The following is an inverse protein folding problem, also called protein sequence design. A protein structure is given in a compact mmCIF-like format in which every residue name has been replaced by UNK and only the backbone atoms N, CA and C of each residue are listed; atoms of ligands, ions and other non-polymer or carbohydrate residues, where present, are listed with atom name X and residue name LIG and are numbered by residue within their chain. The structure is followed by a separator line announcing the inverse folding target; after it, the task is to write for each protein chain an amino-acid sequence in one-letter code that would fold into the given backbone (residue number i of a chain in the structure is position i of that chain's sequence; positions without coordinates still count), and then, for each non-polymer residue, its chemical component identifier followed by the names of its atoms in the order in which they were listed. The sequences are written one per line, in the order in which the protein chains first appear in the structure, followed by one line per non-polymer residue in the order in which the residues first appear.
data_IF_582801561031
#
_entry.id   IF_582801561031
#
_cell.length_a   1.000
_cell.length_b   1.000
_cell.length_c   1.000
_cell.angle_alpha   90.00
_cell.angle_beta   90.00
_cell.angle_gamma   90.00
#
_symmetry.space_group_name_H-M   'P 1'
#
loop_
_entity.id
_entity.type
_entity.pdbx_description
1 polymer ?
#
# COMPACT_ATOMS: atom_id res chain seq x y z
N UNK A 1 -44.37 14.59 -17.94
CA UNK A 1 -44.00 13.67 -16.48
C UNK A 1 -42.53 14.31 -16.26
N UNK A 2 -42.48 14.93 -14.53
CA UNK A 2 -41.65 15.57 -14.22
C UNK A 2 -40.47 14.02 -13.59
N UNK A 3 -39.66 14.40 -13.66
CA UNK A 3 -38.13 12.80 -13.20
C UNK A 3 -38.43 13.83 -12.00
N UNK A 4 -38.70 13.13 -11.08
CA UNK A 4 -37.99 13.64 -9.05
C UNK A 4 -36.66 12.86 -9.50
N UNK A 5 -35.59 13.85 -9.24
CA UNK A 5 -34.31 13.19 -9.16
C UNK A 5 -33.94 13.13 -7.39
N UNK A 6 -34.22 11.37 -7.34
CA UNK A 6 -33.97 10.95 -6.37
C UNK A 6 -32.51 11.07 -5.45
N UNK A 7 -31.74 11.30 -6.63
CA UNK A 7 -30.67 11.15 -5.73
C UNK A 7 -30.18 12.87 -5.09
N UNK A 8 -29.08 12.43 -4.23
CA UNK A 8 -28.85 13.63 -2.68
C UNK A 8 -27.61 14.56 -3.94
N UNK A 9 -28.61 15.52 -3.62
CA UNK A 9 -27.34 16.25 -4.20
C UNK A 9 -25.94 16.52 -3.57
N UNK A 10 -24.79 16.19 -4.65
CA UNK A 10 -23.40 16.51 -3.94
C UNK A 10 -23.50 17.74 -3.37
N UNK A 11 -22.55 17.16 -2.03
CA UNK A 11 -22.63 18.65 -1.42
C UNK A 11 -21.40 19.87 -1.80
N UNK A 12 -22.05 21.14 -2.25
CA UNK A 12 -21.06 22.13 -2.46
C UNK A 12 -19.82 22.58 -1.75
N UNK A 13 -18.44 21.90 -2.81
CA UNK A 13 -17.35 21.64 -2.05
C UNK A 13 -17.31 22.92 -1.67
N UNK A 14 -15.99 23.77 -0.87
CA UNK A 14 -15.47 24.91 -0.43
C UNK A 14 -15.05 25.69 -2.19
N UNK A 15 -15.24 26.50 -2.69
CA UNK A 15 -14.91 26.76 -3.89
C UNK A 15 -13.41 27.54 -3.39
N UNK A 16 -12.91 27.83 -2.31
CA UNK A 16 -11.36 27.57 -2.02
C UNK A 16 -10.58 26.31 -1.84
N UNK A 17 -11.25 25.19 -1.56
CA UNK A 17 -10.49 24.25 -1.53
C UNK A 17 -10.16 23.62 -2.98
N UNK A 18 -11.34 23.69 -3.93
CA UNK A 18 -11.38 23.64 -5.06
C UNK A 18 -10.02 24.12 -6.20
N UNK A 19 -9.80 25.67 -5.63
CA UNK A 19 -8.83 26.65 -6.51
C UNK A 19 -7.00 25.92 -5.72
N UNK A 20 -7.22 25.93 -4.57
CA UNK A 20 -5.99 24.94 -3.74
C UNK A 20 -5.98 23.22 -4.44
N UNK A 21 -6.36 22.62 -4.38
CA UNK A 21 -6.72 21.40 -4.97
C UNK A 21 -5.90 21.76 -6.81
N UNK A 22 -6.32 22.38 -7.32
CA UNK A 22 -6.00 22.79 -8.72
C UNK A 22 -4.90 23.38 -8.77
N UNK A 23 -4.04 24.41 -7.57
CA UNK A 23 -2.91 24.57 -7.49
C UNK A 23 -2.02 23.25 -7.20
N UNK A 24 -2.27 23.14 -6.38
CA UNK A 24 -1.26 21.24 -5.93
C UNK A 24 -1.34 20.56 -7.08
N UNK A 25 -2.15 20.45 -8.03
CA UNK A 25 -2.49 19.64 -9.18
C UNK A 25 -1.22 20.03 -10.03
N UNK A 26 -1.21 21.29 -10.13
CA UNK A 26 -0.38 22.31 -11.35
C UNK A 26 1.01 21.89 -10.82
N UNK A 27 1.16 22.33 -9.56
CA UNK A 27 2.62 21.97 -8.63
C UNK A 27 3.07 20.50 -8.54
N UNK A 28 2.28 19.67 -8.67
CA UNK A 28 2.74 18.31 -8.52
C UNK A 28 3.11 17.61 -10.25
N UNK A 29 2.18 18.51 -11.17
CA UNK A 29 2.71 18.09 -12.44
C UNK A 29 3.78 18.24 -13.09
N UNK A 30 4.41 19.65 -12.23
CA UNK A 30 5.70 20.85 -12.96
C UNK A 30 6.64 19.67 -11.70
N UNK A 31 6.48 19.27 -10.90
CA UNK A 31 7.78 18.23 -9.92
C UNK A 31 7.60 17.25 -10.96
N UNK A 32 6.60 16.64 -11.34
CA UNK A 32 7.28 15.03 -11.97
C UNK A 32 7.63 15.37 -13.73
N UNK A 33 7.78 16.52 -14.49
CA UNK A 33 7.98 17.31 -15.43
C UNK A 33 10.11 17.53 -14.89
N UNK A 34 9.70 18.61 -13.83
CA UNK A 34 11.19 19.30 -13.66
C UNK A 34 12.31 17.61 -13.33
N UNK A 35 11.67 16.76 -12.57
CA UNK A 35 12.60 15.91 -11.71
C UNK A 35 13.41 15.20 -12.70
N UNK A 36 12.69 14.95 -13.64
CA UNK A 36 13.35 13.97 -15.01
C UNK A 36 14.51 14.79 -15.80
N UNK A 37 13.88 15.90 -16.07
CA UNK A 37 14.76 17.17 -16.71
C UNK A 37 16.23 17.23 -15.98
N UNK A 38 16.05 17.46 -14.62
CA UNK A 38 17.23 17.70 -13.97
C UNK A 38 17.99 16.74 -14.19
N UNK A 39 17.51 15.29 -13.81
CA UNK A 39 18.21 13.95 -13.98
C UNK A 39 18.96 13.36 -15.54
N UNK A 40 18.47 14.14 -16.47
CA UNK A 40 19.16 14.33 -17.65
C UNK A 40 20.37 15.34 -17.66
N UNK A 41 20.19 16.32 -17.04
CA UNK A 41 21.56 16.95 -17.19
C UNK A 41 22.50 16.61 -15.91
N UNK A 42 22.18 16.54 -15.10
CA UNK A 42 22.82 15.83 -13.98
C UNK A 42 23.55 14.43 -13.67
N UNK A 43 23.14 13.69 -14.59
CA UNK A 43 23.71 12.16 -15.40
C UNK A 43 24.28 11.21 -14.35
N UNK A 44 24.32 11.38 -13.15
CA UNK A 44 24.87 10.68 -12.47
C UNK A 44 24.15 9.40 -11.76
N UNK A 45 22.97 9.58 -11.15
CA UNK A 45 21.64 8.84 -10.43
C UNK A 45 20.39 8.91 -10.22
N UNK A 46 20.07 7.66 -10.30
CA UNK A 46 18.15 7.58 -10.96
C UNK A 46 17.48 8.33 -9.56
N UNK A 47 17.98 9.62 -9.20
CA UNK A 47 17.02 10.52 -8.33
C UNK A 47 15.70 11.12 -8.49
N UNK A 48 15.72 10.94 -9.88
CA UNK A 48 14.08 11.54 -10.25
C UNK A 48 12.94 10.78 -9.58
N UNK A 49 13.34 9.63 -9.61
CA UNK A 49 12.67 8.21 -9.33
C UNK A 49 11.95 8.25 -7.60
N UNK A 50 12.93 8.73 -7.18
CA UNK A 50 12.97 9.01 -5.77
C UNK A 50 12.27 10.06 -5.17
N UNK A 51 11.82 11.43 -5.95
CA UNK A 51 11.43 11.75 -5.71
C UNK A 51 9.82 11.78 -6.05
N UNK A 52 9.77 11.34 -7.80
CA UNK A 52 8.33 11.37 -8.37
C UNK A 52 7.11 9.90 -7.28
N UNK A 53 8.32 9.54 -6.50
CA UNK A 53 7.69 8.40 -5.74
C UNK A 53 6.84 8.80 -4.99
N UNK A 54 7.15 9.43 -3.65
CA UNK A 54 6.76 9.83 -2.55
C UNK A 54 5.52 10.94 -3.10
N UNK A 55 5.66 11.52 -3.98
CA UNK A 55 5.09 12.66 -4.92
C UNK A 55 3.99 12.14 -4.92
N UNK A 56 3.48 11.13 -5.91
CA UNK A 56 2.37 10.13 -6.06
C UNK A 56 1.83 9.19 -5.32
N UNK A 57 2.68 8.97 -3.94
CA UNK A 57 1.94 8.91 -2.86
C UNK A 57 1.14 9.79 -1.86
N UNK A 58 1.23 11.18 -2.10
CA UNK A 58 0.93 12.03 -1.30
C UNK A 58 -0.08 12.50 -2.42
N UNK A 59 -0.01 12.12 -3.58
CA UNK A 59 -1.59 12.66 -4.73
C UNK A 59 -2.64 11.35 -4.57
N UNK A 60 -1.68 10.13 -4.45
CA UNK A 60 -3.04 9.31 -4.36
C UNK A 60 -3.71 8.91 -2.86
N UNK A 61 -3.22 9.47 -1.77
CA UNK A 61 -3.29 9.18 -0.56
C UNK A 61 -4.13 10.49 -0.18
N UNK A 62 -4.02 11.75 -0.43
CA UNK A 62 -4.46 13.21 0.54
C UNK A 62 -5.29 13.83 -1.07
N UNK A 63 -4.63 13.46 -2.09
CA UNK A 63 -5.53 14.59 -3.32
C UNK A 63 -6.75 13.98 -3.85
N UNK A 64 -6.10 12.73 -4.22
CA UNK A 64 -7.26 11.59 -4.58
C UNK A 64 -7.46 10.60 -4.34
N UNK A 65 -8.45 10.70 -3.07
CA UNK A 65 -8.68 9.80 -2.76
C UNK A 65 -9.58 9.21 -2.84
N UNK A 66 -9.58 7.69 -2.74
CA UNK A 66 -10.64 6.61 -3.51
C UNK A 66 -11.65 5.76 -2.84
N UNK A 67 -13.19 6.76 -3.57
CA UNK A 67 -13.87 7.19 -2.86
C UNK A 67 -15.15 5.61 -2.84
N UNK A 68 -14.11 4.19 -3.65
CA UNK A 68 -15.43 3.37 -3.44
C UNK A 68 -14.90 2.45 -2.62
N UNK A 69 -13.97 2.54 -1.88
CA UNK A 69 -13.64 1.30 -0.68
C UNK A 69 -12.48 2.07 0.01
N UNK A 70 -13.05 3.31 0.59
CA UNK A 70 -12.70 3.99 1.39
C UNK A 70 -12.90 3.34 3.25
N UNK A 71 -11.62 2.46 2.95
CA UNK A 71 -11.57 1.91 5.02
C UNK A 71 -10.05 2.28 5.07
N UNK A 72 -10.29 2.82 6.60
CA UNK A 72 -9.30 2.89 7.44
C UNK A 72 -7.91 1.57 6.91
N UNK A 73 -8.44 0.90 7.01
CA UNK A 73 -7.47 -0.75 7.23
C UNK A 73 -6.72 -0.30 5.49
N UNK A 74 -7.52 -0.72 4.65
CA UNK A 74 -6.98 -0.51 3.18
C UNK A 74 -6.34 0.45 2.95
N UNK A 75 -6.71 1.79 3.39
CA UNK A 75 -5.46 2.80 2.90
C UNK A 75 -4.38 3.00 4.05
N UNK A 76 -4.38 2.63 4.80
CA UNK A 76 -3.24 2.22 5.99
C UNK A 76 -2.29 1.41 5.72
N UNK A 77 -2.94 0.29 4.94
CA UNK A 77 -1.74 -1.23 4.48
C UNK A 77 -1.47 -0.20 2.79
N UNK A 78 -2.28 0.36 1.87
CA UNK A 78 -1.99 1.16 0.65
C UNK A 78 -0.30 2.12 1.40
N UNK A 79 -0.78 2.85 2.00
CA UNK A 79 0.03 4.23 2.59
C UNK A 79 1.53 3.08 3.12
N UNK A 80 1.53 2.15 3.91
CA UNK A 80 2.65 1.26 4.18
C UNK A 80 3.25 0.77 2.98
N UNK A 81 2.67 -0.11 2.02
CA UNK A 81 3.45 -0.61 1.02
C UNK A 81 4.15 0.22 -0.08
N UNK A 82 3.48 1.51 0.14
CA UNK A 82 3.91 3.03 -0.87
C UNK A 82 5.67 3.01 0.31
N UNK A 83 5.80 3.19 1.68
CA UNK A 83 6.39 3.31 2.10
C UNK A 83 7.90 2.15 1.89
N UNK A 84 7.16 0.62 2.17
CA UNK A 84 8.28 -0.23 1.55
C UNK A 84 8.52 -0.29 0.17
N UNK A 85 8.02 0.03 -1.02
CA UNK A 85 8.40 0.67 -2.01
C UNK A 85 9.56 1.46 -2.00
N UNK A 86 9.17 2.76 -1.74
CA UNK A 86 10.01 3.96 -1.64
C UNK A 86 10.99 3.06 -0.61
N UNK A 87 11.72 2.20 0.59
CA UNK A 87 13.03 2.40 0.86
C UNK A 87 13.27 0.94 -0.15
N UNK A 88 12.75 0.66 -0.95
CA UNK A 88 13.22 -0.65 -1.86
C UNK A 88 14.15 0.37 -2.65
N UNK A 89 13.16 1.17 -3.73
CA UNK A 89 14.15 2.18 -4.55
C UNK A 89 15.16 3.01 -4.14
N UNK A 90 14.73 3.00 -2.62
CA UNK A 90 16.21 3.56 -1.92
C UNK A 90 17.46 3.09 -1.74
N UNK A 91 16.98 1.91 -1.56
CA UNK A 91 18.22 1.04 -1.52
C UNK A 91 18.91 0.36 -2.46
N UNK A 92 18.12 0.51 -3.59
CA UNK A 92 18.65 0.25 -5.45
C UNK A 92 19.50 1.57 -5.38
N UNK A 93 18.73 3.07 -5.33
CA UNK A 93 19.35 4.06 -6.13
C UNK A 93 20.38 4.12 -5.27
N UNK A 94 20.57 4.08 -4.44
CA UNK A 94 22.03 4.76 -3.38
C UNK A 94 23.29 3.19 -3.15
N UNK A 95 22.95 1.99 -3.80
CA UNK A 95 23.21 0.74 -3.72
C UNK A 95 23.62 0.45 -2.01
N UNK A 96 22.50 0.68 -1.16
CA UNK A 96 22.77 0.21 0.07
C UNK A 96 23.02 -1.03 0.37
N UNK A 97 23.69 -1.45 1.74
CA UNK A 97 23.79 -2.69 2.03
C UNK A 97 22.33 -2.87 3.11
N UNK A 98 21.88 -2.02 3.74
CA UNK A 98 21.15 -2.34 4.66
C UNK A 98 19.72 -2.88 4.58
N UNK A 99 18.84 -2.26 3.41
CA UNK A 99 17.84 -3.15 2.78
C UNK A 99 17.37 -4.64 3.26
N UNK A 100 18.50 -5.72 2.73
CA UNK A 100 17.87 -6.62 3.50
C UNK A 100 17.81 -6.93 4.71
N UNK A 101 18.15 -5.87 5.35
CA UNK A 101 17.81 -6.10 7.18
C UNK A 101 16.71 -5.14 7.44
N UNK A 102 16.68 -3.90 7.07
CA UNK A 102 15.42 -2.94 6.96
C UNK A 102 14.38 -3.04 6.76
N UNK A 103 14.21 -3.55 5.12
CA UNK A 103 13.19 -3.68 4.68
C UNK A 103 12.06 -4.84 5.84
N UNK A 104 12.72 -5.98 5.73
CA UNK A 104 12.09 -6.71 6.26
C UNK A 104 11.16 -6.71 7.46
N UNK A 105 12.13 -5.38 8.41
CA UNK A 105 11.58 -5.23 9.75
C UNK A 105 10.35 -3.85 9.58
N UNK A 106 10.66 -3.35 8.97
CA UNK A 106 9.52 -2.39 8.75
C UNK A 106 8.04 -3.32 7.75
N UNK A 107 8.76 -4.15 7.24
CA UNK A 107 7.18 -4.78 6.40
C UNK A 107 6.69 -6.02 7.88
N UNK A 108 7.09 -6.33 8.69
CA UNK A 108 6.84 -7.08 9.86
C UNK A 108 6.16 -6.32 11.14
N UNK A 109 6.68 -4.77 11.30
CA UNK A 109 6.02 -3.77 12.17
C UNK A 109 4.24 -3.31 11.29
N UNK A 110 4.64 -3.31 9.81
CA UNK A 110 3.28 -3.25 9.14
C UNK A 110 2.18 -4.25 9.14
N UNK A 111 3.00 -5.88 9.06
CA UNK A 111 2.04 -6.80 8.83
C UNK A 111 1.87 -7.12 10.78
N UNK A 112 2.24 -6.60 11.64
CA UNK A 112 1.78 -6.72 13.02
C UNK A 112 0.60 -5.55 13.06
N UNK A 113 1.05 -4.49 13.14
CA UNK A 113 -0.20 -3.25 12.95
C UNK A 113 -1.47 -3.20 12.36
N UNK A 114 -1.40 -3.98 11.23
CA UNK A 114 -2.76 -4.24 10.40
C UNK A 114 -3.58 -5.34 11.14
N UNK A 115 -2.75 -6.23 11.39
CA UNK A 115 -3.61 -7.73 11.85
C UNK A 115 -3.98 -7.45 13.40
N UNK A 116 -3.62 -6.44 14.35
CA UNK A 116 -4.06 -5.33 15.48
C UNK A 116 -4.97 -5.09 14.90
N UNK A 117 -5.68 -3.76 13.70
CA UNK A 117 -6.28 -3.28 13.59
C UNK A 117 -7.17 -4.35 12.58
N UNK A 118 -7.06 -5.32 12.27
CA UNK A 118 -7.93 -6.31 11.83
C UNK A 118 -8.63 -6.79 12.57
N UNK A 119 -7.88 -7.43 13.97
CA UNK A 119 -8.68 -8.43 15.25
C UNK A 119 -9.71 -6.94 15.83
N UNK A 120 -9.21 -6.04 15.84
CA UNK A 120 -9.59 -5.06 16.91
C UNK A 120 -11.43 -4.66 16.56
N UNK A 121 -11.63 -5.30 15.09
CA UNK A 121 -12.90 -4.74 14.86
C UNK A 121 -13.53 -6.04 13.64
N UNK A 122 -13.13 -7.49 13.91
CA UNK A 122 -13.67 -8.51 13.30
C UNK A 122 -15.05 -8.10 12.49
N UNK A 123 -16.25 -8.08 13.43
CA UNK A 123 -17.32 -8.06 12.86
C UNK A 123 -17.02 -7.24 11.14
N UNK A 124 -16.55 -5.93 11.18
CA UNK A 124 -16.99 -5.17 10.06
C UNK A 124 -15.73 -5.53 9.23
N UNK A 125 -14.52 -5.72 9.82
CA UNK A 125 -13.58 -5.80 8.72
C UNK A 125 -12.96 -7.00 8.38
N UNK A 126 -14.41 -8.40 8.26
CA UNK A 126 -14.72 -9.71 7.66
C UNK A 126 -15.09 -8.88 6.21
N UNK A 127 -15.10 -8.37 6.08
CA UNK A 127 -15.35 -7.93 4.09
C UNK A 127 -14.19 -7.35 3.34
N UNK A 128 -13.17 -6.78 4.34
CA UNK A 128 -12.05 -6.21 3.86
C UNK A 128 -10.77 -6.65 4.07
N UNK A 129 -11.38 -7.96 4.13
CA UNK A 129 -9.64 -8.94 4.01
C UNK A 129 -8.69 -9.09 3.43
N UNK A 130 -8.91 -8.34 2.28
CA UNK A 130 -8.07 -8.63 1.16
C UNK A 130 -6.96 -8.03 1.12
N UNK A 131 -6.22 -6.83 1.92
CA UNK A 131 -5.20 -5.85 2.19
C UNK A 131 -4.59 -6.94 3.00
N UNK A 132 -5.01 -7.41 3.81
CA UNK A 132 -4.15 -8.32 4.71
C UNK A 132 -3.58 -9.59 4.30
N UNK A 133 -4.69 -10.30 3.23
CA UNK A 133 -3.91 -11.28 2.80
C UNK A 133 -3.16 -10.90 1.71
N UNK A 134 -2.92 -10.11 0.73
CA UNK A 134 -2.26 -9.57 -0.03
C UNK A 134 -0.81 -9.58 0.95
N UNK A 135 -0.47 -8.84 1.81
CA UNK A 135 0.56 -8.37 3.05
C UNK A 135 0.97 -9.94 3.41
N UNK A 136 0.28 -11.10 3.99
CA UNK A 136 0.37 -12.40 4.19
C UNK A 136 1.13 -12.68 2.65
N UNK A 137 0.50 -13.05 1.64
CA UNK A 137 1.22 -13.44 0.43
C UNK A 137 2.41 -12.74 0.15
N UNK A 138 2.81 -11.45 0.09
CA UNK A 138 4.28 -11.34 -0.13
C UNK A 138 5.27 -10.97 0.49
N UNK A 139 4.53 -11.61 2.05
CA UNK A 139 5.60 -11.79 2.99
C UNK A 139 5.74 -13.08 2.66
N UNK A 140 5.50 -14.03 2.42
CA UNK A 140 5.63 -15.68 2.32
C UNK A 140 6.27 -15.45 1.21
N UNK A 141 5.84 -14.92 -0.30
CA UNK A 141 6.68 -14.76 -1.09
C UNK A 141 8.37 -14.03 -1.10
N UNK A 142 8.48 -13.28 -0.44
CA UNK A 142 9.31 -12.60 0.15
C UNK A 142 10.53 -13.45 1.12
N UNK A 143 9.88 -14.61 1.71
CA UNK A 143 10.57 -15.52 2.63
C UNK A 143 11.37 -16.28 1.57
N UNK A 144 10.10 -16.91 0.74
CA UNK A 144 10.18 -18.27 -0.30
C UNK A 144 11.45 -17.66 -1.07
N UNK A 145 11.88 -16.34 -1.46
CA UNK A 145 12.65 -15.43 -2.32
C UNK A 145 14.24 -15.78 -1.89
N UNK A 146 13.95 -15.17 -0.56
CA UNK A 146 15.08 -15.22 0.30
C UNK A 146 15.55 -17.12 0.26
N UNK A 147 14.89 -18.06 0.39
CA UNK A 147 15.44 -19.76 0.64
C UNK A 147 16.02 -19.94 -0.81
N UNK A 148 15.71 -19.39 -1.42
CA UNK A 148 16.76 -19.54 -2.94
C UNK A 148 17.71 -18.43 -2.96
N UNK A 149 18.12 -17.79 -2.11
CA UNK A 149 19.22 -16.63 -2.14
C UNK A 149 19.05 -15.32 -2.22
N UNK A 150 18.01 -15.02 -2.93
CA UNK A 150 17.85 -13.43 -3.19
C UNK A 150 16.78 -12.94 -2.64
N UNK A 151 16.98 -12.38 -1.33
CA UNK A 151 18.33 -11.92 -0.80
C UNK A 151 18.78 -12.45 0.03
N UNK A 152 19.87 -12.44 0.90
CA UNK A 152 20.65 -13.03 1.86
C UNK A 152 19.51 -13.15 2.85
N UNK A 153 19.43 -14.48 3.45
CA UNK A 153 18.70 -14.91 5.11
C UNK A 153 19.20 -14.67 5.86
N UNK A 154 18.61 -13.11 6.48
CA UNK A 154 19.06 -12.55 7.98
C UNK A 154 17.93 -12.91 8.35
N UNK A 155 17.81 -12.77 9.56
CA UNK A 155 16.98 -13.41 10.91
C UNK A 155 15.96 -12.43 10.64
N UNK A 156 15.38 -11.27 10.66
CA UNK A 156 14.19 -10.44 10.40
C UNK A 156 13.27 -10.67 8.99
N UNK A 157 13.92 -11.68 8.36
CA UNK A 157 13.33 -12.79 6.99
C UNK A 157 12.66 -13.46 7.58
N UNK A 158 13.44 -14.27 8.47
CA UNK A 158 12.70 -15.99 9.10
C UNK A 158 11.92 -15.44 9.97
N UNK A 159 12.14 -14.81 10.81
CA UNK A 159 10.82 -13.73 11.81
C UNK A 159 9.68 -13.36 10.62
N UNK A 160 10.05 -12.76 9.24
CA UNK A 160 8.79 -12.08 8.89
C UNK A 160 7.74 -13.08 8.42
N UNK A 161 8.64 -14.79 7.88
CA UNK A 161 8.06 -15.73 7.21
C UNK A 161 7.31 -16.35 8.59
N UNK A 162 7.70 -16.86 9.54
CA UNK A 162 7.39 -17.19 10.93
C UNK A 162 5.71 -16.65 11.54
N UNK A 163 6.09 -14.88 11.53
CA UNK A 163 4.75 -14.24 11.96
C UNK A 163 3.69 -14.26 10.63
N UNK A 164 4.50 -14.25 9.58
CA UNK A 164 3.17 -14.72 8.21
C UNK A 164 2.33 -15.73 8.13
N UNK A 165 3.20 -16.71 8.65
CA UNK A 165 2.46 -18.38 8.78
C UNK A 165 1.43 -18.24 9.89
N UNK A 166 2.19 -17.45 10.87
CA UNK A 166 0.86 -17.49 12.50
C UNK A 166 0.17 -16.80 12.21
N UNK A 167 0.16 -15.91 11.44
CA UNK A 167 -1.46 -14.63 10.93
C UNK A 167 -2.35 -15.33 9.96
N UNK A 168 -1.52 -15.93 9.07
CA UNK A 168 -2.47 -17.02 8.03
C UNK A 168 -2.89 -17.97 8.74
N UNK A 169 -2.63 -18.89 9.56
CA UNK A 169 -3.48 -19.52 10.03
C UNK A 169 -4.42 -19.19 11.53
N UNK A 170 -4.14 -17.93 12.17
CA UNK A 170 -5.11 -17.37 12.61
C UNK A 170 -6.05 -16.86 11.91
N UNK A 171 -5.96 -16.07 10.94
CA UNK A 171 -6.93 -15.94 9.59
C UNK A 171 -7.69 -17.06 8.95
N UNK A 172 -7.77 -18.51 8.75
CA UNK A 172 -7.90 -19.44 8.93
C UNK A 172 -9.28 -19.91 9.27
N UNK A 173 -8.95 -19.84 10.83
CA UNK A 173 -9.30 -20.52 11.93
C UNK A 173 -10.62 -19.46 12.17
N UNK A 174 -10.36 -17.82 12.21
CA UNK A 174 -11.38 -17.19 12.48
C UNK A 174 -12.47 -17.23 11.32
N UNK A 175 -12.17 -17.03 10.05
CA UNK A 175 -13.07 -16.77 9.54
C UNK A 175 -13.25 -17.92 8.51
N UNK A 176 -12.75 -19.00 8.52
CA UNK A 176 -13.16 -20.21 7.87
C UNK A 176 -13.87 -20.11 6.42
N UNK A 177 -15.21 -20.16 6.56
CA UNK A 177 -16.05 -20.29 5.22
C UNK A 177 -16.10 -18.88 4.78
N UNK A 178 -15.79 -17.45 5.48
CA UNK A 178 -16.22 -16.31 5.04
C UNK A 178 -14.66 -15.76 4.02
N UNK A 179 -13.25 -16.46 4.24
CA UNK A 179 -12.32 -16.50 3.45
C UNK A 179 -12.55 -17.05 1.88
N UNK A 180 -13.63 -18.43 2.03
CA UNK A 180 -13.52 -19.13 0.45
C UNK A 180 -14.75 -18.00 -0.34
N UNK A 181 -15.58 -17.54 0.49
CA UNK A 181 -16.83 -16.83 -0.32
C UNK A 181 -15.84 -15.25 -0.45
N UNK A 182 -14.93 -14.83 0.06
CA UNK A 182 -14.74 -13.62 -0.40
C UNK A 182 -13.87 -14.08 -1.86
N UNK A 183 -12.65 -15.06 -1.43
CA UNK A 183 -12.27 -15.22 -2.46
C UNK A 183 -12.61 -15.99 -4.11
N UNK A 184 -14.11 -16.49 -3.88
CA UNK A 184 -14.85 -16.63 -4.78
C UNK A 184 -15.65 -15.26 -5.16
N UNK A 185 -15.60 -14.50 -4.48
CA UNK A 185 -16.38 -13.42 -5.38
C UNK A 185 -14.99 -12.69 -6.04
N UNK A 186 -13.95 -12.48 -5.61
CA UNK A 186 -12.88 -11.72 -6.67
C UNK A 186 -12.37 -12.36 -7.17
N UNK A 187 -12.18 -13.80 -7.42
CA UNK A 187 -11.62 -14.52 -8.87
C UNK A 187 -12.70 -14.87 -9.74
N UNK A 188 -14.01 -14.26 -9.35
CA UNK A 188 -14.97 -14.89 -10.26
C UNK A 188 -14.82 -16.31 -10.56
N UNK A 189 -14.82 -17.20 -9.23
CA UNK A 189 -14.63 -19.16 -9.33
C UNK A 189 -16.12 -19.10 -8.41
N UNK A 190 -17.16 -19.47 -9.49
CA UNK A 190 -18.38 -20.15 -9.06
C UNK A 190 -18.06 -21.40 -8.00
#
# INVERSE_FOLDING_TARGET
MKVDITYPTPPKKSRVLEIIFEVIKWLFIASVIIAPITNIFIGKQIWSLLVVWPIYVIWTSIVNRDSVEYNRISQSSKLLIHICILLIIVNFVFSFNWGGFVIPLVYLSMLITINVFFLTNITKQRQNIMPLMWLIAISILAFSSSMIGWPKLNWPMVVLGCVSFVILFVCIIILKNDLLVEFKKKFHVN
#
